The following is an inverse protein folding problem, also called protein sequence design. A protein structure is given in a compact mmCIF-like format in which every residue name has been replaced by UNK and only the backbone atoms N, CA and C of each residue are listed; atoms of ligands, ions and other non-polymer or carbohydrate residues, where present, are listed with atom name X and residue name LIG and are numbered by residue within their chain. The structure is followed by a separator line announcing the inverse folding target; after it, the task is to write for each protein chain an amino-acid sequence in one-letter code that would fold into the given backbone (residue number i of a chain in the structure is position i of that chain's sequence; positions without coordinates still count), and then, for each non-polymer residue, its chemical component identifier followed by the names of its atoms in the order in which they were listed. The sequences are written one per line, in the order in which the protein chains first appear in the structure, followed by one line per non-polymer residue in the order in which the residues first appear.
data_IF_786885968479
#
_entry.id   IF_786885968479
#
_cell.length_a   1.000
_cell.length_b   1.000
_cell.length_c   1.000
_cell.angle_alpha   90.00
_cell.angle_beta   90.00
_cell.angle_gamma   90.00
#
_symmetry.space_group_name_H-M   'P 1'
#
loop_
_entity.id
_entity.type
_entity.pdbx_description
1 polymer ?
#
# COMPACT_ATOMS: atom_id res chain seq x y z
N UNK A 1 20.49 -27.37 -31.83
CA UNK A 1 20.69 -25.85 -30.88
C UNK A 1 19.49 -25.08 -31.38
N UNK A 2 18.94 -25.10 -32.16
CA UNK A 2 18.04 -24.16 -32.67
C UNK A 2 16.14 -24.66 -31.85
N UNK A 3 15.96 -25.46 -31.04
CA UNK A 3 14.91 -25.83 -30.72
C UNK A 3 14.43 -24.62 -29.09
N UNK A 4 15.44 -24.42 -28.98
CA UNK A 4 15.18 -23.84 -27.35
C UNK A 4 14.72 -22.31 -27.84
N UNK A 5 15.30 -21.67 -28.49
CA UNK A 5 14.71 -20.25 -29.53
C UNK A 5 13.36 -19.97 -29.57
N UNK A 6 12.65 -21.13 -30.13
CA UNK A 6 10.90 -20.90 -30.38
C UNK A 6 10.13 -21.46 -29.09
N UNK A 7 10.81 -22.11 -28.37
CA UNK A 7 10.18 -21.89 -27.15
C UNK A 7 10.03 -21.28 -26.06
N UNK A 8 11.35 -20.47 -26.06
CA UNK A 8 11.19 -18.96 -25.16
C UNK A 8 10.65 -17.37 -25.68
N UNK A 9 10.27 -17.82 -27.07
CA UNK A 9 9.39 -16.90 -28.03
C UNK A 9 8.27 -16.83 -27.73
N UNK A 10 7.91 -17.86 -27.86
CA UNK A 10 6.45 -18.44 -28.17
C UNK A 10 6.06 -18.37 -26.32
N UNK A 11 6.84 -18.71 -25.23
CA UNK A 11 6.63 -18.49 -23.64
C UNK A 11 6.36 -17.08 -23.57
N UNK A 12 7.55 -16.00 -24.45
CA UNK A 12 7.58 -14.51 -24.09
C UNK A 12 5.81 -14.06 -24.46
N UNK A 13 5.75 -14.39 -25.78
CA UNK A 13 4.47 -13.87 -26.39
C UNK A 13 2.81 -14.49 -25.86
N UNK A 14 3.34 -15.72 -24.64
CA UNK A 14 2.21 -16.41 -24.43
C UNK A 14 1.79 -15.33 -22.93
N UNK A 15 2.84 -15.21 -22.31
CA UNK A 15 3.39 -13.97 -21.12
C UNK A 15 2.93 -12.64 -21.71
N UNK A 16 2.66 -12.20 -22.90
CA UNK A 16 2.43 -11.30 -23.32
C UNK A 16 0.87 -11.21 -23.24
N UNK A 17 0.43 -12.18 -23.81
CA UNK A 17 -0.76 -12.79 -23.91
C UNK A 17 -1.66 -13.23 -22.55
N UNK A 18 -1.18 -13.42 -21.73
CA UNK A 18 -1.48 -14.05 -20.30
C UNK A 18 -1.67 -12.96 -18.94
N UNK A 19 -0.61 -11.76 -19.66
CA UNK A 19 -0.57 -10.75 -18.82
C UNK A 19 -1.58 -10.06 -18.89
N UNK A 20 -2.22 -10.03 -17.13
CA UNK A 20 -3.06 -9.40 -16.95
C UNK A 20 -2.96 -7.71 -17.41
N UNK A 21 -3.73 -7.53 -18.87
CA UNK A 21 -3.57 -6.32 -19.11
C UNK A 21 -4.28 -5.27 -18.62
N UNK A 22 -3.27 -4.02 -18.75
CA UNK A 22 -3.52 -3.10 -17.77
C UNK A 22 -5.01 -2.87 -17.87
N UNK A 23 -5.99 -2.83 -18.71
CA UNK A 23 -6.78 -2.97 -19.18
C UNK A 23 -8.01 -3.54 -18.27
N UNK A 24 -7.33 -5.19 -17.88
CA UNK A 24 -8.32 -5.69 -16.91
C UNK A 24 -8.37 -5.28 -15.91
N UNK A 25 -7.47 -4.83 -15.32
CA UNK A 25 -6.70 -4.00 -13.87
C UNK A 25 -8.01 -2.86 -13.69
N UNK A 26 -7.91 -2.01 -15.34
CA UNK A 26 -8.39 -0.84 -14.95
C UNK A 26 -10.10 -0.80 -15.19
N UNK A 27 -10.41 -2.17 -15.62
CA UNK A 27 -11.54 -2.63 -15.59
C UNK A 27 -12.48 -2.82 -14.16
N UNK A 28 -11.27 -3.48 -13.61
CA UNK A 28 -11.52 -3.70 -11.64
C UNK A 28 -11.81 -2.95 -10.81
N UNK A 29 -10.78 -1.73 -11.08
CA UNK A 29 -10.65 -0.64 -10.82
C UNK A 29 -12.21 0.58 -10.73
N UNK A 30 -12.55 0.30 -12.09
CA UNK A 30 -13.50 1.30 -12.35
C UNK A 30 -14.86 0.69 -11.92
N UNK A 31 -14.96 -0.98 -11.64
CA UNK A 31 -16.22 -1.38 -10.75
C UNK A 31 -15.80 -1.14 -9.45
N UNK A 32 -15.10 -1.16 -8.58
CA UNK A 32 -14.28 -0.71 -7.28
C UNK A 32 -15.10 1.03 -7.26
N UNK A 33 -14.38 1.88 -7.55
CA UNK A 33 -14.90 3.39 -7.80
C UNK A 33 -16.18 3.31 -7.86
N UNK A 34 -16.96 2.71 -9.07
CA UNK A 34 -18.42 3.65 -10.06
C UNK A 34 -19.34 2.48 -9.76
N UNK A 35 -19.07 1.26 -8.96
CA UNK A 35 -19.94 0.73 -8.40
C UNK A 35 -21.30 0.91 -7.46
N UNK A 36 -22.55 1.33 -7.75
CA UNK A 36 -23.80 1.67 -6.72
C UNK A 36 -24.10 0.19 -5.56
N UNK A 37 -23.48 -1.14 -6.26
CA UNK A 37 -23.86 -2.07 -5.41
C UNK A 37 -22.65 -2.53 -4.82
N UNK A 38 -22.44 -2.75 -3.34
CA UNK A 38 -21.63 -3.31 -2.68
C UNK A 38 -21.58 -4.39 -2.77
N UNK A 39 -22.23 -5.23 -2.66
CA UNK A 39 -21.79 -6.57 -3.58
C UNK A 39 -20.17 -6.70 -4.41
N UNK A 40 -21.14 -6.12 -5.82
CA UNK A 40 -20.34 -5.58 -7.00
C UNK A 40 -18.77 -5.25 -6.40
N UNK A 41 -18.64 -4.31 -5.87
CA UNK A 41 -17.87 -3.61 -5.08
C UNK A 41 -16.89 -4.55 -4.45
N UNK A 42 -16.98 -5.23 -3.43
CA UNK A 42 -16.48 -6.62 -2.41
C UNK A 42 -16.06 -7.27 -3.37
N UNK A 43 -16.84 -7.78 -4.54
CA UNK A 43 -16.18 -8.96 -5.78
C UNK A 43 -15.11 -8.47 -6.30
N UNK A 44 -15.10 -7.33 -6.42
CA UNK A 44 -14.12 -6.56 -7.24
C UNK A 44 -12.93 -6.63 -6.69
N UNK A 45 -13.06 -6.35 -5.10
CA UNK A 45 -12.03 -6.04 -3.88
C UNK A 45 -11.14 -7.51 -4.17
N UNK A 46 -11.84 -8.30 -3.58
CA UNK A 46 -11.90 -9.65 -4.27
C UNK A 46 -10.84 -10.18 -5.05
N UNK A 47 -11.43 -10.12 -6.10
CA UNK A 47 -11.05 -10.61 -7.38
C UNK A 47 -9.41 -9.19 -7.64
N UNK A 48 -9.24 -8.32 -6.96
CA UNK A 48 -8.03 -7.73 -7.31
C UNK A 48 -7.24 -8.08 -6.21
N UNK A 49 -7.34 -8.28 -4.82
CA UNK A 49 -7.01 -9.14 -3.62
C UNK A 49 -5.98 -10.63 -4.73
N UNK A 50 -7.21 -11.68 -4.76
CA UNK A 50 -6.77 -12.46 -5.61
C UNK A 50 -5.30 -12.96 -6.74
N UNK A 51 -5.51 -11.47 -7.77
CA UNK A 51 -4.81 -11.42 -8.40
C UNK A 51 -3.57 -10.65 -7.39
N UNK A 52 -3.38 -9.98 -7.49
CA UNK A 52 -2.00 -9.33 -6.76
C UNK A 52 -1.09 -10.59 -5.26
N UNK A 53 -2.02 -10.75 -4.38
CA UNK A 53 -1.46 -11.85 -3.68
C UNK A 53 -1.51 -13.52 -3.91
N UNK A 54 -2.54 -13.49 -4.21
CA UNK A 54 -2.88 -15.45 -4.40
C UNK A 54 -2.04 -15.65 -5.40
N UNK A 55 -1.85 -15.33 -6.98
CA UNK A 55 -1.05 -16.01 -7.73
C UNK A 55 0.10 -16.21 -7.39
N UNK A 56 1.24 -17.35 -7.81
CA UNK A 56 2.29 -17.50 -8.00
C UNK A 56 2.77 -16.27 -8.77
N UNK A 57 4.63 -15.93 -8.55
CA UNK A 57 5.22 -15.32 -9.15
C UNK A 57 5.03 -14.79 -10.62
N UNK A 58 4.85 -15.61 -11.32
CA UNK A 58 4.18 -15.46 -12.51
C UNK A 58 3.16 -15.67 -13.05
N UNK A 59 1.54 -15.29 -12.10
CA UNK A 59 0.54 -15.02 -12.76
C UNK A 59 0.03 -13.24 -11.86
N UNK A 60 0.87 -12.96 -10.60
CA UNK A 60 0.57 -11.89 -10.20
C UNK A 60 0.48 -10.69 -11.15
N UNK A 61 -0.68 -9.87 -10.28
CA UNK A 61 -0.45 -8.63 -11.30
C UNK A 61 0.34 -7.89 -10.88
N UNK A 62 1.65 -7.56 -11.70
CA UNK A 62 2.33 -6.24 -11.26
C UNK A 62 1.81 -4.97 -10.74
N UNK A 63 2.67 -4.56 -9.17
CA UNK A 63 2.29 -3.85 -8.52
C UNK A 63 2.23 -1.90 -9.59
N UNK A 64 2.95 -2.30 -10.40
CA UNK A 64 3.06 -1.10 -11.72
C UNK A 64 2.16 -0.52 -12.26
N UNK A 65 0.78 -1.55 -12.31
CA UNK A 65 -0.31 -1.84 -13.10
C UNK A 65 -1.38 -1.71 -12.38
N UNK A 66 -1.09 -1.73 -11.47
CA UNK A 66 -2.06 -1.10 -10.27
C UNK A 66 -2.17 0.37 -9.99
N UNK A 67 -0.60 0.77 -9.54
CA UNK A 67 -0.34 2.69 -9.49
C UNK A 67 -0.93 3.20 -10.63
N UNK A 68 -0.02 2.22 -11.87
CA UNK A 68 -0.22 3.61 -13.20
C UNK A 68 -1.44 3.13 -13.47
N UNK A 69 -2.62 2.61 -13.02
CA UNK A 69 -3.84 2.84 -13.27
C UNK A 69 -4.25 3.41 -12.56
N UNK A 70 -4.12 4.52 -12.03
CA UNK A 70 -4.37 5.38 -10.80
C UNK A 70 -5.28 4.78 -9.52
N UNK A 71 -5.10 3.22 -9.19
CA UNK A 71 -5.71 2.47 -8.01
C UNK A 71 -5.75 3.17 -6.98
N UNK A 72 -4.68 3.42 -6.31
CA UNK A 72 -4.10 3.81 -5.13
C UNK A 72 -4.94 5.05 -4.24
N UNK A 73 -5.16 5.76 -5.15
CA UNK A 73 -6.18 6.84 -4.58
C UNK A 73 -7.51 6.20 -4.52
N UNK A 74 -8.27 5.58 -4.91
CA UNK A 74 -9.71 4.72 -4.87
C UNK A 74 -9.57 3.56 -4.22
N UNK A 75 -8.44 2.99 -3.93
CA UNK A 75 -8.25 1.95 -2.98
C UNK A 75 -7.61 3.12 -1.15
N UNK A 76 -7.35 3.83 -1.11
CA UNK A 76 -7.41 4.39 -0.24
C UNK A 76 -8.36 4.99 0.35
N UNK A 77 -9.55 5.85 -0.54
CA UNK A 77 -10.79 6.38 -0.36
C UNK A 77 -11.74 5.16 0.03
N UNK A 78 -11.23 3.86 -0.55
CA UNK A 78 -12.50 3.10 -0.02
C UNK A 78 -11.93 2.69 1.07
N UNK A 79 -10.47 2.12 1.72
CA UNK A 79 -10.10 2.16 2.77
C UNK A 79 -10.64 2.81 3.82
N UNK A 80 -10.80 4.29 3.57
CA UNK A 80 -11.29 5.33 4.10
C UNK A 80 -12.69 4.84 4.75
N UNK A 81 -13.43 5.25 3.59
CA UNK A 81 -15.09 4.36 3.64
C UNK A 81 -15.75 3.55 4.32
N UNK A 82 -14.53 1.96 3.97
CA UNK A 82 -15.31 0.51 4.49
C UNK A 82 -14.59 0.62 5.13
N UNK A 83 -13.46 0.85 5.68
CA UNK A 83 -12.90 0.69 7.22
C UNK A 83 -12.31 -1.26 6.60
N UNK A 84 -12.25 -1.80 5.42
CA UNK A 84 -12.41 -3.17 4.82
C UNK A 84 -10.39 -3.70 4.80
N UNK A 85 -10.42 -4.94 5.92
CA UNK A 85 -9.15 -5.38 5.87
C UNK A 85 -8.32 -5.65 4.54
N UNK A 86 -9.16 -6.28 3.26
CA UNK A 86 -9.10 -6.48 2.19
C UNK A 86 -7.81 -5.44 1.03
N UNK A 87 -8.74 -3.98 1.26
CA UNK A 87 -8.30 -3.12 0.79
C UNK A 87 -6.91 -2.83 1.36
N UNK A 88 -6.63 -2.84 2.70
CA UNK A 88 -5.40 -2.42 3.27
C UNK A 88 -4.57 -3.49 3.22
N UNK A 89 -5.10 -5.10 2.51
CA UNK A 89 -3.88 -6.03 2.26
C UNK A 89 -3.64 -5.60 0.94
N UNK A 90 -4.46 -5.41 0.16
CA UNK A 90 -3.75 -4.90 -1.17
C UNK A 90 -2.85 -3.90 -1.42
N UNK A 91 -3.09 -2.38 -0.60
CA UNK A 91 -2.44 -1.79 -0.61
C UNK A 91 -0.71 -2.21 0.44
N UNK A 92 -0.89 -3.10 1.21
CA UNK A 92 0.32 -2.88 1.81
C UNK A 92 1.33 -3.95 0.96
N UNK A 93 0.37 -5.13 -0.10
CA UNK A 93 1.27 -5.16 -1.19
C UNK A 93 1.91 -4.34 -2.28
N UNK A 94 0.92 -3.94 -2.83
CA UNK A 94 1.77 -2.80 -3.13
C UNK A 94 2.60 -1.86 -2.89
N UNK A 95 2.47 -1.57 -1.47
CA UNK A 95 3.70 -1.14 -0.62
C UNK A 95 5.28 -1.92 -0.65
N UNK A 96 4.81 -3.42 -1.01
CA UNK A 96 5.88 -3.45 -0.74
C UNK A 96 6.44 -4.06 -2.73
N UNK A 97 6.26 -4.52 -3.29
CA UNK A 97 6.12 -4.22 -4.60
C UNK A 97 6.25 -2.93 -5.63
N UNK A 98 5.85 -1.94 -5.05
CA UNK A 98 6.10 -0.67 -6.03
C UNK A 98 7.60 -0.30 -5.74
N UNK A 99 8.27 0.08 -7.07
CA UNK A 99 9.45 0.93 -7.07
C UNK A 99 9.23 1.81 -5.86
N UNK A 100 10.50 2.05 -5.21
CA UNK A 100 10.88 3.40 -3.99
C UNK A 100 10.43 5.08 -4.67
N UNK A 101 10.52 4.62 -6.25
CA UNK A 101 10.24 6.35 -6.41
C UNK A 101 8.81 6.47 -6.36
N UNK A 102 7.94 5.26 -6.60
CA UNK A 102 5.80 5.51 -6.47
C UNK A 102 5.83 5.62 -5.14
N UNK A 103 6.90 5.00 -4.08
CA UNK A 103 6.24 5.30 -2.38
C UNK A 103 6.18 6.92 -2.05
N UNK A 104 6.23 7.68 -1.97
CA UNK A 104 6.20 9.27 -1.56
C UNK A 104 4.41 9.56 -2.37
N UNK A 105 4.33 8.67 -3.68
CA UNK A 105 2.79 9.12 -4.19
C UNK A 105 2.03 8.37 -3.60
N UNK A 106 2.14 7.19 -3.01
CA UNK A 106 1.32 6.62 -2.31
C UNK A 106 1.22 7.09 -0.79
N UNK A 107 1.54 7.60 -0.42
CA UNK A 107 2.12 8.10 0.91
C UNK A 107 0.88 9.18 0.55
N UNK A 108 1.29 10.25 -0.02
CA UNK A 108 0.48 11.53 -0.50
C UNK A 108 -1.25 11.35 -1.11
N UNK A 109 -1.22 9.96 -1.55
CA UNK A 109 -2.53 9.68 -2.10
C UNK A 109 -3.37 8.73 -1.02
N UNK A 110 -3.03 9.13 0.50
CA UNK A 110 -3.30 9.16 1.59
C UNK A 110 -3.55 7.39 1.84
N UNK A 111 -2.64 6.67 1.74
CA UNK A 111 -2.47 5.61 2.49
C UNK A 111 -2.27 5.30 4.01
N UNK A 112 -1.39 6.60 4.96
CA UNK A 112 -1.20 6.71 6.24
C UNK A 112 -2.64 7.10 6.19
N UNK A 113 -3.26 8.05 5.71
CA UNK A 113 -4.63 8.07 6.43
C UNK A 113 -5.59 7.29 6.50
N UNK A 114 -5.87 6.45 5.76
CA UNK A 114 -6.17 5.37 5.69
C UNK A 114 -6.20 4.25 6.75
N UNK A 115 -5.02 4.08 7.03
CA UNK A 115 -4.46 3.34 8.87
C UNK A 115 -5.02 4.23 10.03
N UNK A 116 -4.61 5.33 9.46
CA UNK A 116 -5.09 6.21 10.96
C UNK A 116 -6.31 6.61 10.89
N UNK A 117 -7.47 6.37 10.16
CA UNK A 117 -8.82 6.13 10.57
C UNK A 117 -9.03 5.24 11.21
N UNK A 118 -8.86 3.96 10.50
CA UNK A 118 -8.78 2.11 10.70
C UNK A 118 -8.27 2.01 12.55
N UNK A 119 -7.17 3.07 12.74
CA UNK A 119 -6.86 2.83 13.82
C UNK A 119 -7.46 3.29 15.12
N UNK A 120 -8.47 4.92 14.46
CA UNK A 120 -9.10 5.64 15.31
C UNK A 120 -10.02 5.21 15.60
N UNK A 121 -10.80 4.73 14.86
CA UNK A 121 -11.93 3.63 14.65
C UNK A 121 -11.99 2.95 15.86
N UNK A 122 -13.22 3.45 16.90
CA UNK A 122 -13.62 2.56 18.34
C UNK A 122 -14.20 1.45 17.87
N UNK A 123 -14.96 1.22 16.45
CA UNK A 123 -15.44 -0.10 15.95
C UNK A 123 -14.77 -1.22 15.40
N UNK A 124 -13.39 -0.55 14.91
CA UNK A 124 -12.54 -1.57 14.46
C UNK A 124 -12.09 -2.70 15.39
N UNK A 125 -11.93 -3.91 14.02
CA UNK A 125 -11.72 -5.07 15.22
C UNK A 125 -10.00 -5.47 15.27
N UNK A 126 -9.50 -6.05 16.59
CA UNK A 126 -7.88 -6.18 16.41
C UNK A 126 -7.51 -6.79 14.80
N UNK A 127 -7.69 -7.21 13.93
CA UNK A 127 -7.32 -7.49 12.83
C UNK A 127 -7.41 -6.47 11.49
N UNK A 128 -7.71 -5.88 11.84
CA UNK A 128 -7.93 -4.60 10.81
C UNK A 128 -7.02 -3.86 11.46
N UNK A 129 -6.84 -3.85 12.87
CA UNK A 129 -6.13 -2.38 13.44
C UNK A 129 -4.80 -3.02 13.43
N UNK A 130 -4.40 -4.92 13.03
CA UNK A 130 -3.00 -5.14 12.56
C UNK A 130 -2.85 -5.25 11.29
N UNK A 131 -3.49 -4.99 10.84
CA UNK A 131 -3.74 -4.87 9.08
C UNK A 131 -3.06 -3.52 8.62
N UNK A 132 -3.96 -2.37 9.48
CA UNK A 132 -3.24 -1.04 9.20
C UNK A 132 -1.89 -1.08 9.88
N UNK A 133 -1.74 -1.44 11.09
CA UNK A 133 -0.11 -1.54 10.89
C UNK A 133 0.64 -1.98 10.78
N UNK A 134 0.65 -3.17 9.71
CA UNK A 134 1.41 -3.86 8.76
C UNK A 134 1.50 -2.88 7.71
N UNK A 135 0.92 -2.27 7.23
CA UNK A 135 1.14 -1.45 6.26
C UNK A 135 1.59 -0.06 6.68
N UNK A 136 1.24 0.47 7.72
CA UNK A 136 1.82 1.52 8.32
C UNK A 136 3.77 1.38 8.35
N UNK A 137 3.52 0.07 9.35
CA UNK A 137 4.94 -0.61 9.23
C UNK A 137 5.85 -0.66 8.12
N UNK A 138 5.19 -1.52 7.02
CA UNK A 138 5.91 -0.96 5.30
C UNK A 138 6.39 0.10 4.76
N UNK A 139 4.73 0.71 5.24
CA UNK A 139 5.53 2.38 4.33
C UNK A 139 6.61 2.80 5.32
N UNK A 140 6.51 3.12 6.55
CA UNK A 140 7.62 3.32 7.76
C UNK A 140 9.10 2.77 7.44
N UNK A 141 8.85 1.41 7.06
CA UNK A 141 10.25 1.45 6.01
C UNK A 141 10.81 1.91 5.52
N UNK A 142 9.82 1.81 4.23
CA UNK A 142 10.31 2.22 2.74
C UNK A 142 10.43 3.37 2.97
N UNK A 143 9.70 4.14 3.36
CA UNK A 143 9.40 6.44 2.92
C UNK A 143 9.22 6.58 4.17
N UNK A 144 10.59 6.34 5.15
CA UNK A 144 10.17 6.96 6.88
C UNK A 144 9.84 8.30 6.71
N UNK A 145 10.37 9.11 5.47
CA UNK A 145 10.00 10.80 6.06
C UNK A 145 8.91 10.80 5.59
N UNK A 146 8.20 10.66 4.31
CA UNK A 146 6.70 10.98 4.06
C UNK A 146 5.79 10.62 5.26
N UNK A 147 6.23 9.18 5.77
CA UNK A 147 5.17 8.77 6.65
C UNK A 147 5.71 9.46 7.96
N UNK A 148 6.42 9.66 8.92
CA UNK A 148 6.74 10.89 9.58
C UNK A 148 5.71 12.12 9.55
N UNK A 149 6.06 12.80 8.67
CA UNK A 149 5.41 13.94 7.82
C UNK A 149 3.58 13.70 7.81
N UNK A 150 3.04 12.76 7.67
CA UNK A 150 1.87 12.28 7.81
C UNK A 150 0.85 12.04 8.98
N UNK A 151 1.55 12.42 10.40
CA UNK A 151 1.32 12.16 11.67
C UNK A 151 0.87 10.72 11.91
N UNK A 152 1.66 9.88 11.05
CA UNK A 152 1.89 8.20 11.82
C UNK A 152 2.27 7.87 12.81
N UNK A 153 3.41 8.71 13.51
CA UNK A 153 3.66 8.44 14.66
C UNK A 153 3.05 8.90 15.95
N UNK A 154 2.35 9.75 16.42
CA UNK A 154 1.53 10.07 16.89
C UNK A 154 0.23 9.18 16.97
N UNK A 155 -0.38 8.67 15.62
CA UNK A 155 -1.83 7.60 15.77
C UNK A 155 -1.31 6.59 16.41
N UNK A 156 -0.12 6.26 16.22
CA UNK A 156 0.27 4.72 16.84
C UNK A 156 0.48 4.75 17.94
N UNK A 157 0.88 5.88 18.92
CA UNK A 157 1.29 5.96 20.21
C UNK A 157 0.34 5.16 21.47
N UNK A 158 -0.61 5.76 20.60
CA UNK A 158 -1.76 5.28 22.17
C UNK A 158 -2.54 3.95 21.82
N UNK A 159 -1.66 3.74 21.03
CA UNK A 159 -2.38 1.91 21.00
C UNK A 159 -1.65 1.04 21.90
N UNK A 160 -2.58 0.78 22.97
CA UNK A 160 -2.57 0.04 24.26
C UNK A 160 -3.00 -1.83 24.13
N UNK A 161 -3.58 -1.97 23.27
CA UNK A 161 -3.47 -3.29 23.33
C UNK A 161 -2.29 -4.14 22.61
N UNK A 162 -2.42 -5.33 23.59
CA UNK A 162 -1.33 -5.76 24.22
C UNK A 162 -0.68 -6.45 23.11
N UNK A 163 -1.56 -7.22 22.11
CA UNK A 163 -1.21 -7.96 21.05
C UNK A 163 -0.42 -7.09 19.66
N UNK A 164 -0.73 -5.81 19.50
CA UNK A 164 -0.56 -5.02 18.69
C UNK A 164 0.80 -4.19 19.09
N UNK A 165 1.22 -3.82 20.26
CA UNK A 165 2.12 -3.49 20.77
C UNK A 165 3.60 -3.40 20.54
N UNK A 166 3.70 -5.08 19.99
CA UNK A 166 4.92 -5.33 19.07
C UNK A 166 5.15 -5.19 17.65
N UNK A 167 4.07 -4.37 16.88
CA UNK A 167 4.07 -3.83 16.09
C UNK A 167 4.21 -2.19 15.91
N UNK A 168 3.57 -1.76 17.13
CA UNK A 168 3.41 0.07 17.30
C UNK A 168 4.85 0.58 17.67
N UNK A 169 5.61 -0.51 18.32
CA UNK A 169 6.92 -0.28 19.22
C UNK A 169 7.76 -0.09 17.84
N UNK A 170 8.05 -1.09 16.64
CA UNK A 170 8.45 -0.94 15.28
C UNK A 170 8.60 0.10 14.95
N UNK A 171 6.79 0.43 14.46
CA UNK A 171 6.92 2.01 13.80
C UNK A 171 7.24 2.73 14.34
N UNK A 172 7.33 3.16 15.82
CA UNK A 172 7.59 4.33 16.61
C UNK A 172 9.00 4.32 16.64
N UNK A 173 9.75 3.14 16.39
CA UNK A 173 11.42 2.93 16.73
C UNK A 173 11.83 3.49 15.39
N UNK A 174 11.38 3.84 14.27
CA UNK A 174 11.40 4.29 12.68
C UNK A 174 10.80 5.54 12.59
N UNK A 175 9.81 5.92 13.46
CA UNK A 175 9.49 7.45 12.66
C UNK A 175 10.00 8.17 13.93
N UNK A 176 10.50 7.93 15.44
CA UNK A 176 10.46 8.83 16.46
C UNK A 176 12.00 9.40 16.12
N UNK A 177 13.48 8.86 15.75
CA UNK A 177 14.62 9.79 15.25
C UNK A 177 13.67 11.23 14.27
N UNK A 178 12.63 10.90 13.27
CA UNK A 178 12.41 11.92 12.44
C UNK A 178 11.53 13.15 13.11
N UNK A 179 10.91 12.76 14.23
CA UNK A 179 9.76 13.36 15.06
C UNK A 179 9.96 14.23 16.28
N UNK A 180 11.04 13.36 16.38
CA UNK A 180 11.34 13.79 17.84
C UNK A 180 13.13 14.32 18.24
N UNK A 181 13.28 15.12 17.77
CA UNK A 181 14.61 16.13 18.10
C UNK A 181 14.96 15.76 19.45
N UNK A 182 16.29 14.82 19.98
CA UNK A 182 16.40 14.91 21.02
C UNK A 182 17.76 16.62 21.02
N UNK A 183 17.21 17.72 20.60
CA UNK A 183 17.78 18.76 20.93
C UNK A 183 17.24 19.88 20.02
N UNK A 184 17.89 21.02 19.85
CA UNK A 184 17.41 22.44 19.36
C UNK A 184 17.45 22.85 17.83
N UNK A 185 17.26 21.59 16.68
CA UNK A 185 16.98 21.68 15.71
C UNK A 185 15.42 21.46 15.33
N UNK A 186 14.99 22.36 14.98
CA UNK A 186 13.68 22.70 14.53
C UNK A 186 13.43 21.39 13.14
N UNK A 187 11.49 21.37 13.52
CA UNK A 187 11.24 20.04 12.79
C UNK A 187 11.37 20.31 11.17
N UNK A 188 11.27 19.26 9.62
CA UNK A 188 11.33 19.08 9.18
C UNK A 188 10.23 19.50 8.16
N UNK A 189 9.89 20.71 8.23
CA UNK A 189 9.12 21.96 7.91
C UNK A 189 9.90 22.41 6.41
N UNK A 190 11.35 22.20 5.74
CA UNK A 190 11.65 22.49 5.43
C UNK A 190 12.67 21.36 4.37
N UNK A 191 12.50 20.29 3.76
CA UNK A 191 12.89 19.56 3.16
C UNK A 191 12.83 20.37 1.68
N UNK A 192 13.72 21.04 1.43
CA UNK A 192 14.44 21.57 -0.07
C UNK A 192 14.63 20.42 -0.52
N UNK A 193 13.31 20.31 -2.10
CA UNK A 193 14.00 19.54 -2.97
C UNK A 193 14.83 19.59 -3.69
N UNK A 194 16.35 19.46 -3.24
CA UNK A 194 18.02 20.51 -3.34
C UNK A 194 18.86 19.37 -3.23
N UNK A 195 19.38 18.77 -3.50
CA UNK A 195 19.88 18.03 -3.65
C UNK A 195 20.98 16.38 -2.83
N UNK A 196 20.17 15.52 -3.05
CA UNK A 196 21.47 14.06 -2.98
C UNK A 196 21.47 13.23 -4.28
N UNK A 197 22.55 13.76 -5.05
CA UNK A 197 23.51 12.61 -5.70
C UNK A 197 24.23 11.75 -5.43
N UNK A 198 23.81 10.68 -5.08
CA UNK A 198 25.00 9.54 -4.78
C UNK A 198 24.50 8.64 -5.53
#
# INVERSE_FOLDING_TARGET
MFRKLGEEKEVAELADRLSLSALSVSGILRCIEQSASEDLRTVAVDTLLTLMIGGCVFTRCPASFVVEAGAVTTLCELANDAEDAATLEILLELVRLAPESMLPDIVEQGAVQACIKVLESGGASPMDQLSALNLLLALSKRAPAPVAQSGAYEAVKDINNVALVPRRNKIMGLLRPLVQHDGDVPPLTNIRTGGLRF
#
